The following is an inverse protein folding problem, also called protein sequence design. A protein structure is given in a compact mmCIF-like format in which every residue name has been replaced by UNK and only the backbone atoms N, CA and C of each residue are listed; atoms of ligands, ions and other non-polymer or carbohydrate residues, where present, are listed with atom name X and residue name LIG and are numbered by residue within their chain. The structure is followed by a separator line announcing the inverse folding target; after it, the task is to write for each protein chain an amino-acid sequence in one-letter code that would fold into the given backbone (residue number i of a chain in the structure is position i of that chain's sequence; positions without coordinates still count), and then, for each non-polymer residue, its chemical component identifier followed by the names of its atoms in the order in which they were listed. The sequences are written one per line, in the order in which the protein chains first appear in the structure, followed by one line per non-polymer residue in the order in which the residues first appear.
data_IF_901289117735
#
_entry.id   IF_901289117735
#
_cell.length_a   1.000
_cell.length_b   1.000
_cell.length_c   1.000
_cell.angle_alpha   90.00
_cell.angle_beta   90.00
_cell.angle_gamma   90.00
#
_symmetry.space_group_name_H-M   'P 1'
#
loop_
_entity.id
_entity.type
_entity.pdbx_description
1 polymer ?
#
# COMPACT_ATOMS: atom_id res chain seq x y z
N UNK A 1 -14.10 -13.75 -11.32
CA UNK A 1 -13.02 -12.46 -11.21
C UNK A 1 -12.38 -12.20 -10.55
N UNK A 2 -11.02 -11.29 -10.94
CA UNK A 2 -9.63 -11.31 -10.07
C UNK A 2 -8.97 -9.89 -10.02
N UNK A 3 -8.75 -9.17 -8.88
CA UNK A 3 -7.97 -7.82 -8.76
C UNK A 3 -6.91 -7.83 -7.77
N UNK A 4 -6.23 -7.46 -8.01
CA UNK A 4 -4.74 -7.11 -7.76
C UNK A 4 -4.87 -5.62 -8.04
N UNK A 5 -4.38 -5.53 -6.77
CA UNK A 5 -3.36 -3.85 -5.91
C UNK A 5 -2.36 -3.49 -5.15
N UNK A 6 -1.98 -3.04 -5.83
CA UNK A 6 -0.39 -2.44 -4.91
C UNK A 6 -0.35 -1.15 -4.48
N UNK A 7 -0.17 -0.68 -3.21
CA UNK A 7 -0.63 0.31 -2.91
C UNK A 7 0.51 1.16 -1.41
N UNK A 8 1.12 2.02 -1.46
CA UNK A 8 1.73 2.70 -0.18
C UNK A 8 1.22 1.98 0.96
N UNK A 9 1.46 1.01 1.83
CA UNK A 9 1.46 0.81 3.71
C UNK A 9 1.63 2.02 4.94
N UNK A 10 0.32 2.66 4.95
CA UNK A 10 0.26 4.33 5.14
C UNK A 10 0.52 3.32 6.95
N UNK A 11 2.39 3.24 7.35
CA UNK A 11 2.77 2.91 8.89
C UNK A 11 4.29 4.14 9.16
N UNK A 12 3.99 4.31 10.27
CA UNK A 12 5.55 5.15 10.80
C UNK A 12 6.33 4.44 10.36
N UNK A 13 6.79 3.19 10.49
CA UNK A 13 7.66 2.00 9.47
C UNK A 13 8.09 2.52 8.30
N UNK A 14 7.19 2.45 7.23
CA UNK A 14 7.28 3.10 6.10
C UNK A 14 8.17 4.23 5.97
N UNK A 15 7.57 5.48 6.50
CA UNK A 15 8.01 7.08 6.77
C UNK A 15 9.38 6.80 6.77
N UNK A 16 9.72 6.02 8.28
CA UNK A 16 10.84 6.21 8.90
C UNK A 16 12.08 5.48 7.88
N UNK A 17 11.54 4.34 7.05
CA UNK A 17 12.21 2.88 6.31
C UNK A 17 12.47 4.60 5.05
N UNK A 18 11.62 5.29 4.75
CA UNK A 18 11.77 6.32 3.47
C UNK A 18 12.26 7.11 3.70
N UNK A 19 12.61 7.80 5.17
CA UNK A 19 13.74 9.35 5.31
C UNK A 19 14.92 8.30 5.45
N UNK A 20 15.21 7.38 5.49
CA UNK A 20 16.20 6.55 5.76
C UNK A 20 16.94 6.23 4.34
N UNK A 21 16.08 6.12 3.21
CA UNK A 21 16.30 6.19 1.68
C UNK A 21 16.47 7.50 1.12
N UNK A 22 16.11 8.80 2.04
CA UNK A 22 16.27 10.13 1.02
C UNK A 22 17.97 10.08 0.36
N UNK A 23 18.90 9.91 1.20
CA UNK A 23 20.31 10.08 0.05
C UNK A 23 20.43 8.86 -0.68
N UNK A 24 19.88 7.78 -1.13
CA UNK A 24 19.77 6.95 -1.98
C UNK A 24 18.56 7.09 -3.36
N UNK A 25 17.82 7.99 -3.26
CA UNK A 25 16.89 8.53 -4.20
C UNK A 25 17.00 9.69 -5.05
N UNK A 26 16.23 9.68 -5.90
CA UNK A 26 16.31 11.21 -6.45
C UNK A 26 15.23 11.98 -5.89
N UNK A 27 15.87 13.32 -6.11
CA UNK A 27 14.84 14.22 -5.90
C UNK A 27 13.53 14.18 -5.57
N UNK A 28 13.37 14.05 -6.68
CA UNK A 28 11.06 13.64 -7.00
C UNK A 28 10.96 12.58 -6.02
N UNK A 29 11.93 11.43 -6.02
CA UNK A 29 10.65 10.95 -5.05
C UNK A 29 11.26 11.00 -3.62
N UNK A 30 12.00 11.82 -3.17
CA UNK A 30 12.47 12.33 -2.11
C UNK A 30 11.09 13.06 -1.45
N UNK A 31 10.51 13.82 -2.32
CA UNK A 31 9.55 14.60 -2.36
C UNK A 31 8.26 13.86 -1.75
N UNK A 32 8.25 12.79 -3.10
CA UNK A 32 6.85 12.39 -3.10
C UNK A 32 6.39 11.13 -2.39
N UNK A 33 7.19 10.38 -2.13
CA UNK A 33 7.30 8.77 -1.06
C UNK A 33 6.75 9.31 0.02
N UNK A 34 7.47 10.01 0.72
CA UNK A 34 6.52 10.24 1.75
C UNK A 34 4.88 10.93 1.69
N UNK A 35 4.67 11.49 0.76
CA UNK A 35 3.52 11.79 0.32
C UNK A 35 2.48 10.82 0.35
N UNK A 36 3.12 10.32 -0.82
CA UNK A 36 2.52 8.69 -0.91
C UNK A 36 2.51 7.52 -0.21
N UNK A 37 3.24 7.40 0.76
CA UNK A 37 3.40 6.80 2.28
C UNK A 37 1.96 7.00 3.02
N UNK A 38 1.82 8.37 3.00
CA UNK A 38 0.83 8.98 3.98
C UNK A 38 -0.75 9.34 3.41
N UNK A 39 -1.02 9.25 2.02
CA UNK A 39 -2.04 8.49 0.95
C UNK A 39 -2.01 7.38 0.69
N UNK A 40 -1.35 6.29 1.03
CA UNK A 40 -1.60 5.08 1.53
C UNK A 40 -2.67 4.98 2.21
N UNK A 41 -2.88 2.61 2.47
CA UNK A 41 -3.70 2.44 3.35
C UNK A 41 -3.20 1.37 4.50
N UNK A 42 -4.00 1.37 5.07
CA UNK A 42 -3.81 0.92 6.61
C UNK A 42 -4.69 -0.81 5.90
N UNK A 43 -4.35 -1.95 6.46
CA UNK A 43 -5.02 -3.23 6.24
C UNK A 43 -6.71 -2.94 6.55
N UNK A 44 -7.44 -3.71 5.60
CA UNK A 44 -8.73 -3.60 5.34
C UNK A 44 -9.02 -2.18 5.21
N UNK A 45 -8.56 -1.35 4.50
CA UNK A 45 -9.33 -0.01 4.29
C UNK A 45 -9.38 0.00 2.44
N UNK A 46 -8.17 -0.44 1.75
CA UNK A 46 -8.04 -0.35 0.78
C UNK A 46 -9.24 -1.40 0.03
N UNK A 47 -9.41 -2.89 0.55
CA UNK A 47 -10.75 -3.40 0.17
C UNK A 47 -11.67 -2.73 0.71
N UNK A 48 -12.15 -2.31 1.71
CA UNK A 48 -13.19 -1.03 1.78
C UNK A 48 -13.62 -0.22 0.90
N UNK A 49 -12.69 0.59 0.93
CA UNK A 49 -12.47 1.56 -0.22
C UNK A 49 -12.96 1.70 -2.12
N UNK A 50 -12.37 0.30 -2.22
CA UNK A 50 -12.97 -0.18 -3.62
C UNK A 50 -14.43 -1.23 -3.28
N UNK A 51 -15.32 -1.56 -2.44
CA UNK A 51 -16.41 -1.74 -2.12
C UNK A 51 -16.11 -3.23 -2.04
N UNK A 52 -15.64 -3.84 -1.56
CA UNK A 52 -14.85 -5.40 -2.13
C UNK A 52 -15.55 -6.11 -0.62
N UNK A 53 -16.92 -5.90 -0.18
CA UNK A 53 -17.32 -6.54 0.53
C UNK A 53 -17.99 -8.40 0.16
N UNK A 54 -18.48 -8.02 -0.37
CA UNK A 54 -19.15 -9.67 -0.71
C UNK A 54 -17.82 -10.38 -1.75
N UNK A 55 -16.80 -10.10 -1.54
CA UNK A 55 -15.34 -10.65 -2.50
C UNK A 55 -14.71 -11.39 -1.53
N UNK A 56 -13.83 -12.53 -1.97
CA UNK A 56 -13.05 -12.87 -1.01
C UNK A 56 -11.70 -11.90 -1.21
N UNK A 57 -11.35 -11.89 -0.47
CA UNK A 57 -9.96 -10.99 -0.29
C UNK A 57 -9.11 -11.57 0.46
N UNK A 58 -7.38 -11.47 0.14
CA UNK A 58 -6.42 -11.57 1.53
C UNK A 58 -5.18 -10.48 1.07
N UNK A 59 -4.70 -9.81 2.29
CA UNK A 59 -3.67 -8.44 2.38
C UNK A 59 -2.92 -8.97 3.00
N UNK A 60 -1.29 -8.39 2.21
CA UNK A 60 -0.14 -8.72 2.65
C UNK A 60 0.68 -7.07 2.72
N UNK A 61 1.01 -7.01 3.82
CA UNK A 61 2.10 -5.89 3.84
C UNK A 61 3.37 -6.34 3.82
N UNK A 62 4.36 -5.64 3.38
CA UNK A 62 5.90 -5.89 2.90
C UNK A 62 6.32 -5.22 3.90
N UNK A 63 7.75 -5.24 4.63
CA UNK A 63 8.66 -4.65 5.66
C UNK A 63 8.74 -3.05 4.51
N UNK A 64 9.54 -3.43 3.50
CA UNK A 64 9.95 -2.25 2.59
C UNK A 64 8.16 -0.88 2.02
N UNK A 65 7.41 -1.16 3.17
CA UNK A 65 6.15 -0.37 3.05
C UNK A 65 5.31 -0.45 1.59
N UNK A 66 4.77 -1.71 1.30
CA UNK A 66 4.22 -1.89 0.46
C UNK A 66 3.17 -3.09 1.23
N UNK A 67 1.38 -2.43 0.91
CA UNK A 67 0.56 -2.95 0.77
C UNK A 67 -0.43 -3.74 -0.18
N UNK A 68 -0.58 -4.89 -0.41
CA UNK A 68 -1.18 -6.01 -1.69
C UNK A 68 -2.37 -6.82 -1.21
N UNK A 69 -3.27 -6.26 -2.00
CA UNK A 69 -4.50 -6.79 -1.92
C UNK A 69 -4.81 -7.77 -3.37
N UNK A 70 -5.23 -9.05 -2.81
CA UNK A 70 -5.78 -9.79 -3.99
C UNK A 70 -6.82 -10.21 -3.49
N UNK A 71 -7.90 -9.65 -4.42
CA UNK A 71 -9.61 -10.00 -4.14
C UNK A 71 -10.22 -11.32 -5.88
N UNK A 72 -10.86 -11.70 -5.38
CA UNK A 72 -11.61 -12.79 -5.65
C UNK A 72 -12.55 -13.10 -5.94
N UNK A 73 -13.69 -13.46 -6.65
CA UNK A 73 -14.74 -13.95 -6.76
C UNK A 73 -14.93 -15.36 -7.74
N UNK A 74 -15.82 -16.48 -7.62
CA UNK A 74 -15.64 -17.45 -8.33
C UNK A 74 -16.91 -17.29 -8.15
N UNK A 75 -17.49 -17.01 -9.81
CA UNK A 75 -19.47 -17.26 -10.46
C UNK A 75 -19.95 -18.56 -10.39
#
# INVERSE_FOLDING_TARGET
DLLVAVEPFRSPGALRLGRMMNAFVGPVTRHDMPVSIRAGFRPGELARAMGLEDWRFSERSSWRGGLRVLAWRVA
#
